data_IF_269876514755
#
_entry.id   IF_269876514755
#
_cell.length_a   1.000
_cell.length_b   1.000
_cell.length_c   1.000
_cell.angle_alpha   90.00
_cell.angle_beta   90.00
_cell.angle_gamma   90.00
#
_symmetry.space_group_name_H-M   'P 1'
#
loop_
_entity.id
_entity.type
_entity.pdbx_description
1 polymer ?
#
# COMPACT_ATOMS: atom_id res chain seq x y z
N UNK A 1 27.54 27.41 -33.74
CA UNK A 1 27.23 28.04 -32.27
C UNK A 1 26.38 26.66 -31.63
N UNK A 2 26.52 26.10 -31.23
CA UNK A 2 26.43 24.94 -30.25
C UNK A 2 24.95 24.81 -29.72
N UNK A 3 24.12 23.75 -29.78
CA UNK A 3 23.45 23.61 -28.64
C UNK A 3 23.26 22.14 -28.48
N UNK A 4 23.23 21.92 -26.98
CA UNK A 4 24.07 20.86 -26.44
C UNK A 4 22.64 20.47 -25.23
N UNK A 5 22.52 19.07 -25.20
CA UNK A 5 22.33 18.53 -24.13
C UNK A 5 20.63 18.24 -23.59
N UNK A 6 20.06 17.26 -23.53
CA UNK A 6 19.88 16.29 -22.68
C UNK A 6 19.25 14.75 -22.61
N UNK A 7 19.49 14.13 -22.80
CA UNK A 7 19.24 12.97 -22.17
C UNK A 7 18.58 12.84 -20.81
N UNK A 8 17.10 12.74 -20.75
CA UNK A 8 16.70 12.68 -19.78
C UNK A 8 16.33 10.76 -19.38
N UNK A 9 17.43 10.37 -18.75
CA UNK A 9 17.47 9.10 -18.04
C UNK A 9 15.99 8.89 -16.74
N UNK A 10 15.09 8.18 -17.23
CA UNK A 10 13.76 8.26 -16.22
C UNK A 10 14.42 6.78 -15.51
N UNK A 11 14.59 7.48 -14.05
CA UNK A 11 14.96 6.48 -12.84
C UNK A 11 13.57 5.42 -12.70
N UNK A 12 13.34 4.25 -13.13
CA UNK A 12 12.04 3.44 -13.30
C UNK A 12 12.38 2.92 -11.76
N UNK A 13 11.38 3.63 -11.18
CA UNK A 13 10.94 3.33 -9.16
C UNK A 13 10.89 1.87 -9.77
N UNK A 14 11.06 1.00 -9.23
CA UNK A 14 10.83 -0.21 -9.20
C UNK A 14 9.56 -0.25 -7.94
N UNK A 15 8.21 -0.35 -8.21
CA UNK A 15 6.70 0.07 -7.84
C UNK A 15 6.90 -1.11 -6.84
N UNK A 16 7.13 -1.31 -5.73
CA UNK A 16 6.82 -1.98 -4.85
C UNK A 16 5.48 -2.96 -5.39
N UNK A 17 5.61 -4.53 -5.60
CA UNK A 17 4.92 -4.92 -5.55
C UNK A 17 4.00 -5.06 -4.12
N UNK A 18 2.33 -5.38 -4.04
CA UNK A 18 1.80 -5.37 -2.87
C UNK A 18 0.96 -6.26 -2.91
N UNK A 19 0.95 -7.47 -2.38
CA UNK A 19 0.06 -8.85 -2.39
C UNK A 19 -0.22 -9.63 -1.01
N UNK A 20 -1.20 -10.06 -0.73
CA UNK A 20 -1.74 -10.63 0.50
C UNK A 20 -0.45 -11.97 0.53
N UNK A 21 0.54 -12.12 1.04
CA UNK A 21 1.36 -13.07 1.52
C UNK A 21 0.99 -14.60 1.76
N UNK A 22 -0.74 -14.34 1.95
CA UNK A 22 -1.29 -15.60 2.04
C UNK A 22 -1.57 -16.36 0.47
N UNK A 23 -2.92 -15.09 -0.12
CA UNK A 23 -3.36 -15.70 -1.07
C UNK A 23 -3.09 -15.24 -2.66
N UNK A 24 -1.89 -14.11 -2.62
CA UNK A 24 -1.59 -13.54 -2.97
C UNK A 24 -2.36 -12.69 -4.30
N UNK A 25 -3.56 -12.08 -3.19
CA UNK A 25 -4.43 -10.96 -3.65
C UNK A 25 -4.00 -9.80 -4.13
N UNK A 26 -3.56 -9.19 -4.67
CA UNK A 26 -3.43 -7.70 -5.18
C UNK A 26 -4.11 -6.54 -4.70
N UNK A 27 -4.15 -5.44 -3.84
CA UNK A 27 -5.25 -4.03 -3.74
C UNK A 27 -5.41 -3.55 -4.91
N UNK A 28 -6.11 -3.06 -4.97
CA UNK A 28 -6.87 -2.30 -6.33
C UNK A 28 -6.84 -0.82 -5.96
N UNK A 29 -6.28 -0.70 -4.61
CA UNK A 29 -6.41 1.32 -3.96
C UNK A 29 -7.76 1.57 -3.45
N UNK A 30 -8.64 0.35 -3.32
CA UNK A 30 -9.95 1.30 -2.98
C UNK A 30 -10.14 0.91 -1.41
N UNK A 31 -11.04 1.90 -0.73
CA UNK A 31 -11.35 1.71 0.90
C UNK A 31 -11.54 0.78 1.51
N UNK A 32 -11.04 -0.74 1.69
CA UNK A 32 -11.46 -1.62 2.00
C UNK A 32 -11.82 -2.06 3.40
N UNK A 33 -10.48 -0.99 4.54
CA UNK A 33 -10.44 -1.40 5.83
C UNK A 33 -11.25 0.20 6.47
N UNK A 34 -11.86 -0.41 7.36
CA UNK A 34 -11.90 0.69 8.71
C UNK A 34 -11.87 0.63 9.40
N UNK A 35 -11.15 2.09 10.18
CA UNK A 35 -10.76 1.99 11.57
C UNK A 35 -12.41 1.97 12.41
N UNK A 36 -11.37 1.23 13.78
CA UNK A 36 -11.72 0.88 14.76
C UNK A 36 -12.15 1.57 16.14
N UNK A 37 -11.64 3.15 15.93
CA UNK A 37 -11.78 4.50 16.79
C UNK A 37 -13.04 5.12 16.24
N UNK A 38 -12.45 5.52 14.84
CA UNK A 38 -13.33 6.69 13.98
C UNK A 38 -14.20 6.30 13.10
N UNK A 39 -14.32 4.55 12.49
CA UNK A 39 -15.62 4.44 11.49
C UNK A 39 -14.90 4.85 10.42
N UNK A 40 -13.58 5.57 9.78
CA UNK A 40 -13.52 6.48 8.67
C UNK A 40 -12.95 4.74 8.04
N UNK A 41 -13.56 4.47 6.27
CA UNK A 41 -12.77 3.62 5.29
C UNK A 41 -11.97 4.44 4.91
N UNK A 42 -10.45 3.35 4.82
CA UNK A 42 -9.28 4.02 3.89
C UNK A 42 -8.93 2.68 3.46
N UNK A 43 -8.01 2.98 1.94
CA UNK A 43 -7.19 1.82 1.83
C UNK A 43 -6.36 2.25 2.90
N UNK A 44 -5.73 0.85 3.27
CA UNK A 44 -4.40 0.67 4.10
C UNK A 44 -3.10 0.59 3.80
N UNK A 45 -2.98 0.59 2.10
CA UNK A 45 -2.06 0.70 1.88
C UNK A 45 -1.52 2.25 0.97
N UNK A 46 -2.15 2.86 1.35
CA UNK A 46 -1.81 4.61 0.71
C UNK A 46 -1.40 4.71 1.65
N UNK A 47 -2.45 4.70 2.77
CA UNK A 47 -1.51 5.16 4.58
C UNK A 47 -0.45 4.46 5.22
N UNK A 48 0.01 3.45 4.76
CA UNK A 48 0.92 2.12 5.50
C UNK A 48 0.20 1.86 6.75
N UNK A 49 -0.93 1.40 6.54
CA UNK A 49 -2.25 0.88 7.66
C UNK A 49 -2.04 1.77 9.38
N UNK A 50 -1.87 3.29 8.75
CA UNK A 50 -2.19 4.47 9.45
C UNK A 50 -3.40 5.11 9.34
N UNK A 51 -4.13 5.83 10.45
CA UNK A 51 -6.16 5.80 9.94
C UNK A 51 -5.69 7.37 9.52
N UNK A 52 -6.24 7.70 8.62
CA UNK A 52 -5.59 9.59 8.12
C UNK A 52 -6.21 10.48 8.94
N UNK A 53 -7.27 9.67 9.64
CA UNK A 53 -8.48 11.10 10.35
C UNK A 53 -7.49 11.20 12.36
N UNK A 54 -7.59 9.69 12.69
CA UNK A 54 -6.94 9.39 13.91
C UNK A 54 -5.65 8.71 14.51
N UNK A 55 -5.17 9.03 13.63
CA UNK A 55 -4.02 8.24 13.37
C UNK A 55 -3.29 7.37 14.57
N UNK A 56 -4.59 6.39 14.47
CA UNK A 56 -4.47 5.12 14.88
C UNK A 56 -3.40 4.45 13.55
N UNK A 57 -2.66 3.34 14.37
CA UNK A 57 -1.73 2.45 13.29
C UNK A 57 -2.15 0.89 13.54
N UNK A 58 -1.78 0.28 12.73
CA UNK A 58 -2.09 -1.08 12.72
C UNK A 58 -1.38 -2.05 12.27
N UNK A 59 -0.32 -3.17 12.96
CA UNK A 59 1.01 -4.18 12.62
C UNK A 59 0.12 -4.93 11.61
N UNK A 60 -1.36 -5.48 11.42
CA UNK A 60 -1.43 -6.52 11.15
C UNK A 60 -2.95 -5.65 10.46
N UNK A 61 -2.86 -6.63 8.54
CA UNK A 61 -4.24 -6.52 7.32
C UNK A 61 -4.60 -7.87 7.26
N UNK A 62 -6.09 -7.17 7.32
CA UNK A 62 -6.66 -8.18 6.65
C UNK A 62 -7.09 -8.58 5.65
N UNK A 63 -6.69 -9.67 4.60
CA UNK A 63 -6.80 -9.63 3.22
C UNK A 63 -8.69 -9.59 2.76
N UNK A 64 -8.86 -9.34 2.01
CA UNK A 64 -10.35 -8.55 1.61
C UNK A 64 -10.51 -10.31 0.59
N UNK A 65 -9.65 -10.96 0.09
CA UNK A 65 -10.24 -11.88 -0.50
C UNK A 65 -10.53 -13.53 -0.09
N UNK A 66 -9.14 -14.01 1.39
CA UNK A 66 -9.18 -14.52 1.95
C UNK A 66 -9.32 -14.39 3.48
N UNK A 67 -9.75 -13.55 3.89
CA UNK A 67 -10.17 -13.12 5.26
C UNK A 67 -8.88 -13.22 6.37
N UNK A 68 -8.10 -14.03 5.65
CA UNK A 68 -7.37 -14.10 6.76
C UNK A 68 -6.16 -12.70 7.21
N UNK A 69 -5.65 -12.77 8.23
CA UNK A 69 -4.60 -11.54 8.77
C UNK A 69 -2.85 -11.72 8.47
N UNK A 70 -2.68 -11.18 8.08
CA UNK A 70 -0.92 -10.83 8.35
C UNK A 70 -0.51 -9.78 8.61
N UNK A 71 1.00 -9.74 8.93
CA UNK A 71 1.64 -8.85 9.43
C UNK A 71 1.67 -7.97 7.85
N UNK A 72 1.85 -6.55 8.32
CA UNK A 72 1.24 -5.56 7.22
C UNK A 72 2.33 -5.77 6.28
N UNK A 73 3.73 -5.64 6.98
CA UNK A 73 5.00 -5.34 6.43
C UNK A 73 5.38 -6.82 5.43
N UNK A 74 4.74 -7.46 5.55
CA UNK A 74 4.62 -8.96 4.80
C UNK A 74 4.20 -8.12 3.37
N UNK A 75 3.59 -7.65 3.22
CA UNK A 75 2.60 -6.74 2.11
C UNK A 75 3.18 -6.82 1.13
N UNK A 76 4.36 -6.19 1.00
CA UNK A 76 5.32 -5.24 0.57
C UNK A 76 6.60 -6.63 -0.14
N UNK A 77 6.58 -6.26 -1.57
CA UNK A 77 7.60 -7.19 -2.24
C UNK A 77 8.49 -6.29 -2.94
N UNK A 78 9.83 -6.64 -2.83
CA UNK A 78 11.23 -5.85 -2.98
C UNK A 78 11.59 -5.96 -4.52
#
# INVERSE_FOLDING_TARGET
MSKAIQSEKATKKKQQRIRCPICGWQPDGKPYWACEKCLTTFDTFKTHAHCPTCDNSWHYTQCIACHKQSPHDKWYEN
#
